data_IF_218357182709
#
_entry.id   IF_218357182709
#
_cell.length_a   1.000
_cell.length_b   1.000
_cell.length_c   1.000
_cell.angle_alpha   90.00
_cell.angle_beta   90.00
_cell.angle_gamma   90.00
#
_symmetry.space_group_name_H-M   'P 1'
#
loop_
_entity.id
_entity.type
_entity.pdbx_description
1 polymer ?
#
# COMPACT_ATOMS: atom_id res chain seq x y z
N UNK A 1 -1.91 -19.19 -3.22
CA UNK A 1 -1.37 -19.71 -2.45
C UNK A 1 -0.34 -18.56 -1.78
N UNK A 2 -0.72 -18.17 -0.58
CA UNK A 2 -0.17 -17.27 0.15
C UNK A 2 1.11 -17.66 0.62
N UNK A 3 2.06 -17.23 0.76
CA UNK A 3 3.67 -17.32 0.77
C UNK A 3 4.15 -16.24 1.85
N UNK A 4 4.35 -16.35 2.71
CA UNK A 4 5.18 -15.52 3.68
C UNK A 4 6.72 -14.58 2.87
N UNK A 5 6.96 -13.61 2.76
CA UNK A 5 8.06 -12.91 2.63
C UNK A 5 8.56 -12.28 3.64
N UNK A 6 8.23 -12.10 4.82
CA UNK A 6 8.82 -11.42 5.91
C UNK A 6 8.42 -11.30 6.88
N UNK A 7 8.15 -11.08 8.08
CA UNK A 7 7.35 -10.84 9.37
C UNK A 7 8.40 -10.06 10.21
N UNK A 8 8.34 -8.94 10.87
CA UNK A 8 9.01 -8.60 11.79
C UNK A 8 7.82 -8.25 12.91
N UNK A 9 7.84 -7.21 14.06
CA UNK A 9 7.50 -6.52 14.95
C UNK A 9 6.46 -5.89 14.71
N UNK A 10 6.67 -4.75 13.59
CA UNK A 10 5.27 -3.79 13.10
C UNK A 10 4.17 -4.27 11.79
N UNK A 11 5.52 -5.70 10.76
CA UNK A 11 4.84 -5.72 9.76
C UNK A 11 4.79 -7.45 9.24
N UNK A 12 3.86 -7.99 8.94
CA UNK A 12 3.67 -8.97 7.88
C UNK A 12 3.38 -8.90 6.52
N UNK A 13 4.61 -9.22 5.72
CA UNK A 13 4.47 -8.91 4.00
C UNK A 13 4.66 -10.37 3.86
N UNK A 14 3.19 -10.53 2.69
CA UNK A 14 3.36 -12.01 2.18
C UNK A 14 2.54 -11.83 0.72
N UNK A 15 2.97 -12.60 -0.44
CA UNK A 15 2.59 -13.17 -1.59
C UNK A 15 1.33 -14.00 -1.74
N UNK A 16 0.16 -13.17 -2.29
CA UNK A 16 -0.79 -14.57 -2.60
C UNK A 16 -0.50 -14.31 -4.07
N UNK A 17 -0.27 -15.52 -4.28
CA UNK A 17 0.26 -16.26 -5.62
C UNK A 17 -1.06 -16.64 -7.01
N UNK A 18 -2.36 -16.76 -5.80
CA UNK A 18 -3.83 -17.20 -6.19
C UNK A 18 -3.68 -15.77 -6.85
N UNK A 19 -3.93 -14.40 -6.76
CA UNK A 19 -4.17 -13.42 -7.02
C UNK A 19 -2.82 -12.66 -6.91
N UNK A 20 -1.97 -12.43 -7.66
CA UNK A 20 -1.19 -11.97 -7.36
C UNK A 20 -1.23 -10.27 -6.90
N UNK A 21 -0.72 -10.88 -5.52
CA UNK A 21 -0.69 -9.52 -4.88
C UNK A 21 -0.23 -9.54 -3.57
N UNK A 22 1.34 -8.75 -3.58
CA UNK A 22 1.95 -8.45 -2.04
C UNK A 22 1.25 -7.30 -0.96
N UNK A 23 0.78 -8.62 -0.51
CA UNK A 23 0.12 -7.36 1.05
C UNK A 23 1.12 -7.21 1.83
N UNK A 24 0.86 -6.48 2.22
CA UNK A 24 1.55 -6.16 3.91
C UNK A 24 0.47 -6.14 4.90
N UNK A 25 0.44 -5.99 5.81
CA UNK A 25 -0.25 -5.79 7.04
C UNK A 25 0.39 -5.44 7.93
N UNK A 26 0.06 -4.03 8.97
CA UNK A 26 0.96 -3.15 9.62
C UNK A 26 0.11 -3.67 10.90
N UNK A 27 1.17 -3.96 12.00
CA UNK A 27 0.69 -4.73 13.06
C UNK A 27 0.07 -3.56 14.76
N UNK A 28 0.64 -2.46 14.41
CA UNK A 28 0.35 -1.67 15.37
C UNK A 28 1.07 -0.46 14.88
N UNK A 29 0.91 0.47 15.64
CA UNK A 29 1.76 1.72 15.62
C UNK A 29 3.08 2.03 15.00
N UNK A 30 3.47 2.15 14.46
CA UNK A 30 4.99 2.04 14.13
C UNK A 30 5.85 3.28 13.79
N UNK A 31 6.73 3.42 14.60
CA UNK A 31 7.59 4.80 14.59
C UNK A 31 7.86 5.16 13.50
N UNK A 32 7.90 6.70 12.87
CA UNK A 32 8.23 7.08 11.02
C UNK A 32 9.08 6.33 10.67
N UNK A 33 10.55 6.72 10.95
CA UNK A 33 12.14 5.92 10.34
C UNK A 33 11.47 4.18 10.47
N UNK A 34 11.12 3.48 11.43
CA UNK A 34 10.53 2.11 11.33
C UNK A 34 10.17 1.83 10.00
N UNK A 35 8.57 2.54 9.99
CA UNK A 35 7.74 2.53 8.94
C UNK A 35 8.46 3.05 7.63
N UNK A 36 8.88 3.82 7.32
CA UNK A 36 9.81 4.11 6.63
C UNK A 36 10.91 2.95 5.87
N UNK A 37 11.74 2.62 6.48
CA UNK A 37 12.43 1.68 6.37
C UNK A 37 12.03 -0.09 5.93
N UNK A 38 10.59 -0.03 6.54
CA UNK A 38 9.68 -1.45 6.40
C UNK A 38 8.78 -1.07 5.19
N UNK A 39 8.45 0.70 4.60
CA UNK A 39 7.99 0.27 3.09
C UNK A 39 9.04 0.10 2.32
N UNK A 40 10.25 0.73 1.99
CA UNK A 40 11.10 0.76 1.42
C UNK A 40 11.88 -0.69 1.06
N UNK A 41 11.72 -1.80 1.92
CA UNK A 41 11.76 -3.00 2.28
C UNK A 41 10.97 -3.94 1.27
N UNK A 42 9.08 -3.38 1.61
CA UNK A 42 8.10 -3.74 0.71
C UNK A 42 8.58 -3.66 -0.84
N UNK A 43 9.07 -2.18 -0.69
CA UNK A 43 9.23 -1.93 -2.76
C UNK A 43 10.17 -2.66 -3.25
N UNK A 44 11.18 -3.13 -2.38
CA UNK A 44 12.37 -3.70 -3.19
C UNK A 44 11.88 -5.20 -3.37
N UNK A 45 10.84 -5.83 -2.65
CA UNK A 45 10.26 -6.84 -3.02
C UNK A 45 9.12 -7.09 -3.50
N UNK A 46 8.60 -6.06 -4.08
CA UNK A 46 7.40 -5.84 -5.25
C UNK A 46 8.68 -5.47 -6.40
N UNK A 47 9.19 -4.55 -6.20
CA UNK A 47 10.39 -4.80 -7.22
C UNK A 47 10.77 -5.84 -8.23
N UNK A 48 11.26 -6.67 -6.93
CA UNK A 48 11.45 -8.06 -7.66
C UNK A 48 10.10 -9.13 -7.91
N UNK A 49 9.34 -8.74 -7.55
CA UNK A 49 8.32 -9.70 -7.65
C UNK A 49 7.37 -9.13 -9.35
N UNK A 50 7.60 -8.04 -9.52
CA UNK A 50 6.63 -7.39 -10.79
C UNK A 50 7.24 -7.88 -11.67
N UNK A 51 8.91 -8.13 -12.06
CA UNK A 51 9.55 -8.74 -12.91
C UNK A 51 9.04 -10.72 -13.11
N UNK A 52 8.87 -11.09 -12.26
CA UNK A 52 7.73 -12.19 -12.74
C UNK A 52 6.19 -12.40 -12.71
N UNK A 53 5.38 -11.09 -12.21
CA UNK A 53 4.23 -11.19 -12.63
C UNK A 53 3.45 -10.00 -13.19
N UNK A 54 3.06 -10.17 -13.99
CA UNK A 54 2.23 -8.78 -14.82
C UNK A 54 1.69 -7.67 -14.12
N UNK A 55 0.88 -8.56 -13.50
CA UNK A 55 -0.38 -7.60 -12.51
C UNK A 55 -0.20 -7.84 -11.12
N UNK A 56 1.27 -7.89 -10.41
CA UNK A 56 1.07 -7.75 -9.40
C UNK A 56 0.39 -6.24 -8.75
N UNK A 57 -0.52 -7.01 -7.42
CA UNK A 57 -1.30 -5.45 -6.98
C UNK A 57 -0.69 -5.22 -5.67
N UNK A 58 -0.56 -4.15 -5.15
CA UNK A 58 0.05 -4.04 -3.68
C UNK A 58 -1.07 -3.66 -3.22
N UNK A 59 -1.29 -4.42 -1.63
CA UNK A 59 -2.44 -4.22 -1.18
C UNK A 59 -1.46 -3.57 0.31
N UNK A 60 -2.09 -2.33 0.91
CA UNK A 60 -1.49 -2.25 2.24
C UNK A 60 -2.93 -2.68 3.09
N UNK A 61 -2.83 -2.93 4.26
CA UNK A 61 -3.09 -2.92 5.26
C UNK A 61 -2.96 -2.00 6.42
N UNK A 62 -3.27 -0.99 6.76
CA UNK A 62 -2.59 -0.33 7.74
C UNK A 62 -3.72 0.57 9.01
N UNK A 63 -4.48 -0.46 9.22
CA UNK A 63 -5.65 -0.30 10.03
C UNK A 63 -5.12 -0.17 11.25
N UNK A 64 -4.07 -0.85 11.87
CA UNK A 64 -3.81 -0.76 12.83
C UNK A 64 -1.69 0.02 12.92
N UNK A 65 -2.17 0.96 11.87
CA UNK A 65 -0.98 1.69 11.63
C UNK A 65 -0.97 3.06 12.60
N UNK A 66 -1.75 3.63 13.33
CA UNK A 66 -2.00 4.97 14.07
C UNK A 66 -1.28 5.83 13.15
N UNK A 67 -1.30 7.12 13.73
CA UNK A 67 -0.83 8.33 13.00
C UNK A 67 0.48 8.53 12.71
N UNK A 68 0.77 9.05 12.03
CA UNK A 68 1.94 9.37 11.26
C UNK A 68 2.55 10.87 11.57
N UNK A 69 3.89 10.66 11.89
CA UNK A 69 4.27 12.03 12.37
C UNK A 69 4.62 12.97 10.80
N UNK A 70 4.89 14.25 11.42
CA UNK A 70 4.83 14.71 9.89
C UNK A 70 5.70 15.01 9.18
N UNK A 71 7.18 14.45 9.92
CA UNK A 71 8.26 14.02 8.90
C UNK A 71 8.56 12.97 8.14
N UNK A 72 7.29 11.97 8.41
CA UNK A 72 6.91 11.14 7.59
C UNK A 72 5.82 11.08 6.42
N UNK A 73 4.97 12.01 6.89
CA UNK A 73 4.14 12.60 6.24
C UNK A 73 4.80 13.55 4.85
N UNK A 74 5.75 14.81 4.81
CA UNK A 74 6.56 15.24 4.07
C UNK A 74 7.34 14.28 3.01
N UNK A 75 8.13 12.93 3.76
CA UNK A 75 8.63 11.92 2.97
C UNK A 75 7.63 11.53 2.51
N UNK A 76 6.49 11.45 2.34
CA UNK A 76 5.61 10.18 1.63
C UNK A 76 5.39 11.08 0.38
N UNK A 77 5.48 12.59 0.62
CA UNK A 77 5.14 13.61 -0.78
C UNK A 77 6.18 14.18 -1.62
N UNK A 78 7.52 13.51 -0.93
CA UNK A 78 8.65 14.58 -1.38
C UNK A 78 9.51 12.80 -2.42
N UNK A 79 9.32 12.16 -1.58
CA UNK A 79 10.08 11.12 -2.34
C UNK A 79 9.00 9.65 -2.54
N UNK A 80 8.17 8.87 -1.58
CA UNK A 80 7.59 7.91 -1.79
C UNK A 80 7.08 7.61 -3.02
N UNK A 81 6.45 8.64 -3.16
CA UNK A 81 5.43 8.61 -4.11
C UNK A 81 6.17 8.08 -5.23
N UNK A 82 7.46 8.73 -5.72
CA UNK A 82 8.29 8.52 -6.60
C UNK A 82 8.74 7.50 -6.82
N UNK A 83 9.16 6.43 -5.93
CA UNK A 83 9.54 5.56 -5.44
C UNK A 83 8.28 4.44 -5.93
N UNK A 84 7.38 4.32 -5.46
CA UNK A 84 6.42 3.66 -6.01
C UNK A 84 5.96 3.36 -7.28
N UNK A 85 5.47 4.56 -7.36
CA UNK A 85 4.53 4.80 -8.82
C UNK A 85 5.55 4.91 -10.11
N UNK A 86 6.64 5.27 -9.82
CA UNK A 86 7.76 5.80 -10.78
C UNK A 86 8.35 4.55 -11.14
N UNK A 87 9.36 4.46 -10.07
CA UNK A 87 10.15 3.51 -9.84
C UNK A 87 9.99 2.16 -9.85
N UNK A 88 8.68 1.39 -8.98
CA UNK A 88 7.96 0.51 -9.00
C UNK A 88 7.26 0.22 -9.82
N UNK A 89 6.32 1.30 -10.34
CA UNK A 89 5.79 1.25 -11.36
C UNK A 89 4.15 0.27 -11.10
N UNK A 90 3.78 0.70 -9.60
CA UNK A 90 2.72 -0.20 -9.11
C UNK A 90 1.64 0.38 -10.12
N UNK A 91 0.74 -0.09 -10.17
CA UNK A 91 -0.21 -0.18 -11.64
C UNK A 91 -1.76 -0.30 -10.47
N UNK A 92 -1.69 -1.03 -9.85
CA UNK A 92 -3.27 -1.66 -8.53
C UNK A 92 -2.44 -1.10 -7.10
N UNK A 93 -3.15 -0.08 -6.89
CA UNK A 93 -2.46 0.27 -5.22
C UNK A 93 -4.12 0.42 -4.60
N UNK A 94 -4.09 -0.70 -3.66
CA UNK A 94 -5.19 -0.94 -2.63
C UNK A 94 -4.60 -0.55 -1.42
N UNK A 95 -5.78 -0.04 -0.20
CA UNK A 95 -5.77 0.21 0.68
C UNK A 95 -6.38 0.22 1.53
N UNK A 96 -6.78 -0.40 2.81
CA UNK A 96 -6.93 -1.04 3.71
C UNK A 96 -7.11 -0.03 5.36
N UNK A 97 -8.01 1.21 5.10
CA UNK A 97 -7.87 2.06 6.55
C UNK A 97 -8.76 1.85 7.53
N UNK A 98 -8.27 2.14 8.64
CA UNK A 98 -9.47 1.70 9.61
C UNK A 98 -10.35 3.01 9.75
N UNK A 99 -11.49 2.66 10.80
CA UNK A 99 -12.70 3.98 10.88
C UNK A 99 -12.88 4.55 11.48
N UNK A 100 -11.76 4.79 12.06
CA UNK A 100 -11.34 6.09 12.94
C UNK A 100 -10.36 7.26 11.44
N UNK A 101 -9.68 6.17 11.08
CA UNK A 101 -9.43 7.05 9.82
C UNK A 101 -10.28 7.72 8.67
N UNK A 102 -10.97 6.57 8.56
CA UNK A 102 -12.14 7.18 7.68
C UNK A 102 -12.94 8.05 8.09
N UNK A 103 -13.26 8.65 9.63
CA UNK A 103 -13.86 9.59 9.85
C UNK A 103 -13.00 10.94 9.96
N UNK A 104 -12.07 10.69 9.93
CA UNK A 104 -10.83 12.42 9.98
C UNK A 104 -10.57 12.54 9.18
N UNK A 105 -10.83 12.14 7.93
CA UNK A 105 -10.36 12.44 6.66
C UNK A 105 -11.03 12.49 5.37
N UNK A 106 -11.74 13.41 4.92
CA UNK A 106 -12.98 13.17 3.87
C UNK A 106 -12.36 12.98 2.63
N UNK A 107 -12.11 11.41 2.62
CA UNK A 107 -11.86 10.31 1.76
C UNK A 107 -12.29 10.81 0.39
N UNK A 108 -13.03 11.32 0.14
CA UNK A 108 -13.58 11.49 -1.45
C UNK A 108 -11.96 12.72 -1.83
N UNK A 109 -12.12 13.88 -1.07
CA UNK A 109 -11.19 15.00 -1.50
C UNK A 109 -9.40 13.63 -1.54
N UNK A 110 -9.41 13.10 -0.85
CA UNK A 110 -8.24 12.28 -0.67
C UNK A 110 -7.67 11.29 -1.85
N UNK A 111 -9.01 10.20 -2.27
CA UNK A 111 -9.34 9.64 -2.99
C UNK A 111 -9.32 10.04 -4.66
N UNK A 112 -9.53 11.61 -4.50
CA UNK A 112 -9.70 12.43 -5.96
C UNK A 112 -8.63 13.18 -6.16
N UNK A 113 -8.27 13.42 -5.37
CA UNK A 113 -6.18 14.43 -5.15
C UNK A 113 -5.73 12.84 -5.71
N UNK A 114 -5.43 11.75 -5.06
CA UNK A 114 -4.55 10.82 -5.20
C UNK A 114 -5.24 10.44 -6.90
N UNK A 115 -6.29 9.92 -7.10
CA UNK A 115 -6.78 9.49 -8.12
C UNK A 115 -6.48 10.50 -9.63
N UNK A 116 -6.37 11.33 -9.36
CA UNK A 116 -6.33 12.52 -10.82
C UNK A 116 -4.94 12.83 -10.89
N UNK A 117 -4.39 12.88 -9.50
CA UNK A 117 -2.92 12.62 -9.88
C UNK A 117 -1.95 12.15 -10.35
N UNK A 118 -2.34 10.38 -10.21
CA UNK A 118 -2.07 9.48 -10.42
C UNK A 118 -2.55 8.87 -11.65
N UNK A 119 -3.52 9.52 -12.23
CA UNK A 119 -4.43 8.75 -13.38
C UNK A 119 -3.57 8.81 -14.77
N UNK A 120 -2.70 9.66 -14.92
CA UNK A 120 -2.00 10.36 -16.11
C UNK A 120 -0.66 9.16 -15.66
N UNK A 121 -0.49 8.52 -14.87
CA UNK A 121 0.22 7.43 -14.74
C UNK A 121 -0.11 5.92 -15.03
N UNK A 122 -1.25 6.13 -14.97
CA UNK A 122 -2.20 4.63 -15.32
C UNK A 122 -1.95 3.54 -13.96
N UNK A 123 -1.89 4.79 -12.42
CA UNK A 123 -2.12 3.74 -11.74
C UNK A 123 -3.71 4.17 -11.40
N UNK A 124 -4.06 2.30 -10.71
CA UNK A 124 -5.57 2.26 -10.05
C UNK A 124 -5.57 2.68 -8.93
N UNK A 125 -6.07 3.53 -7.80
CA UNK A 125 -5.83 3.43 -6.28
C UNK A 125 -7.29 3.11 -5.96
N UNK A 126 -7.27 2.11 -5.29
CA UNK A 126 -8.40 1.80 -4.37
C UNK A 126 -8.51 1.97 -2.40
N UNK A 127 -9.38 2.11 -2.32
CA UNK A 127 -9.47 2.74 -0.38
C UNK A 127 -11.06 2.03 0.20
N UNK A 128 -10.35 1.07 1.35
CA UNK A 128 -11.61 0.51 1.52
C UNK A 128 -11.20 0.10 3.21
N UNK A 129 -12.64 -0.04 3.52
CA UNK A 129 -12.53 -0.78 4.72
C UNK A 129 -12.08 -2.36 5.55
N UNK A 130 -12.40 -2.91 4.16
CA UNK A 130 -12.21 -4.46 4.50
C UNK A 130 -10.98 -5.46 3.09
N UNK A 131 -10.67 -5.88 4.48
CA UNK A 131 -9.52 -6.67 3.35
C UNK A 131 -9.99 -7.71 2.00
N UNK A 132 -11.74 -8.02 2.71
CA UNK A 132 -12.26 -8.75 1.13
C UNK A 132 -12.77 -7.83 0.26
N UNK A 133 -13.08 -6.58 0.74
CA UNK A 133 -13.61 -5.49 -0.43
C UNK A 133 -12.54 -5.54 -1.20
N UNK A 134 -10.81 -4.81 -1.20
CA UNK A 134 -10.03 -4.75 -1.46
C UNK A 134 -9.09 -6.08 -2.30
N UNK A 135 -9.42 -6.98 -2.03
CA UNK A 135 -8.98 -8.12 -2.73
C UNK A 135 -10.66 -8.62 -3.99
N UNK A 136 -11.29 -8.41 -3.22
CA UNK A 136 -12.81 -8.30 -5.22
C UNK A 136 -12.62 -7.15 -5.59
N UNK A 137 -12.12 -6.13 -5.62
CA UNK A 137 -11.99 -4.88 -6.30
C UNK A 137 -10.94 -5.34 -7.26
N UNK A 138 -9.60 -5.60 -6.41
CA UNK A 138 -8.28 -6.28 -7.04
C UNK A 138 -8.83 -7.48 -8.52
N UNK A 139 -9.53 -8.38 -8.32
CA UNK A 139 -10.21 -9.41 -9.37
C UNK A 139 -10.43 -8.65 -10.57
N UNK A 140 -11.48 -7.83 -10.00
CA UNK A 140 -11.85 -7.22 -11.44
C UNK A 140 -11.34 -6.41 -12.14
N UNK A 141 -9.28 -6.39 -12.11
CA UNK A 141 -8.45 -5.16 -13.15
C UNK A 141 -7.69 -6.07 -13.91
#
# INVERSE_FOLDING_TARGET
>A
MVQLIFENEYVVCELDDSLPVLRHRWKKETPGEVFRDNLVAIQKQYLKLSKVYDYLAWLADTQALGEVDEETEKWFKEAWEDLLFNEAQVKIHAVVLSEDFYAEYPMEKFKLDAEDKFKSQGVQLGVFEEEEEAYDWIRTR
#
